data_IF_330995908655
#
_entry.id   IF_330995908655
#
_cell.length_a   1.000
_cell.length_b   1.000
_cell.length_c   1.000
_cell.angle_alpha   90.00
_cell.angle_beta   90.00
_cell.angle_gamma   90.00
#
_symmetry.space_group_name_H-M   'P 1'
#
loop_
_entity.id
_entity.type
_entity.pdbx_description
1 polymer ?
#
# COMPACT_ATOMS: atom_id res chain seq x y z
N UNK A 1 -16.38 5.39 -1.63
CA UNK A 1 -15.08 4.45 -2.18
C UNK A 1 -14.41 4.46 -3.58
N UNK A 2 -15.04 4.31 -4.25
CA UNK A 2 -14.38 4.32 -5.59
C UNK A 2 -13.91 5.64 -6.23
N UNK A 3 -13.97 7.10 -5.92
CA UNK A 3 -13.54 7.99 -6.15
C UNK A 3 -12.17 8.11 -5.56
N UNK A 4 -12.14 8.06 -4.38
CA UNK A 4 -10.82 7.41 -3.55
C UNK A 4 -9.82 6.71 -4.07
N UNK A 5 -10.01 5.67 -4.69
CA UNK A 5 -9.41 4.74 -4.89
C UNK A 5 -8.75 4.94 -6.28
N UNK A 6 -9.71 5.48 -7.08
CA UNK A 6 -9.44 5.88 -8.23
C UNK A 6 -8.38 7.31 -8.50
N UNK A 7 -8.67 8.05 -6.90
CA UNK A 7 -7.61 9.51 -6.96
C UNK A 7 -6.25 8.94 -6.64
N UNK A 8 -6.02 8.21 -5.84
CA UNK A 8 -4.88 7.15 -4.81
C UNK A 8 -4.57 6.65 -6.07
N UNK A 9 -4.75 5.64 -7.27
CA UNK A 9 -4.07 5.17 -8.01
C UNK A 9 -3.54 6.42 -9.25
N UNK A 10 -4.09 7.50 -9.30
CA UNK A 10 -3.37 8.45 -9.78
C UNK A 10 -2.52 8.99 -9.20
N UNK A 11 -2.48 9.05 -7.86
CA UNK A 11 -1.71 9.56 -6.98
C UNK A 11 -0.63 8.38 -7.43
N UNK A 12 -0.32 7.65 -6.84
CA UNK A 12 0.65 6.43 -7.23
C UNK A 12 1.14 6.21 -8.59
N UNK A 13 0.48 6.48 -9.68
CA UNK A 13 0.93 6.63 -10.85
C UNK A 13 1.84 7.87 -11.04
N UNK A 14 1.15 8.61 -10.34
CA UNK A 14 1.84 10.47 -10.58
C UNK A 14 3.41 10.23 -10.09
N UNK A 15 3.06 10.23 -8.87
CA UNK A 15 4.92 9.78 -7.95
C UNK A 15 6.14 8.64 -8.68
N UNK A 16 5.22 7.81 -9.24
CA UNK A 16 6.21 6.99 -9.96
C UNK A 16 6.65 7.35 -11.28
N UNK A 17 6.06 8.27 -12.28
CA UNK A 17 6.40 8.69 -12.94
C UNK A 17 7.30 10.12 -12.55
N UNK A 18 7.18 10.98 -11.88
CA UNK A 18 7.72 11.86 -10.98
C UNK A 18 8.10 11.52 -9.91
N UNK A 19 9.24 11.44 -9.84
CA UNK A 19 10.13 11.15 -8.88
C UNK A 19 10.45 12.27 -7.40
N UNK A 20 10.53 13.77 -8.39
CA UNK A 20 10.75 14.87 -7.49
C UNK A 20 9.64 15.21 -6.64
N UNK A 21 8.37 15.44 -7.04
CA UNK A 21 7.57 15.10 -6.45
C UNK A 21 6.76 14.54 -5.49
N UNK A 22 7.33 13.00 -5.84
CA UNK A 22 7.48 12.20 -4.45
C UNK A 22 8.37 12.76 -3.61
N UNK A 23 9.51 13.20 -3.76
CA UNK A 23 10.38 13.26 -2.82
C UNK A 23 9.54 14.66 -1.99
N UNK A 24 9.41 16.08 -3.18
CA UNK A 24 8.35 16.57 -2.06
C UNK A 24 7.38 16.72 -0.96
N UNK A 25 6.64 15.73 -1.69
CA UNK A 25 5.61 15.15 -0.78
C UNK A 25 5.81 14.16 0.55
N UNK A 26 6.81 13.53 0.34
CA UNK A 26 7.67 13.17 1.73
C UNK A 26 8.23 13.92 2.29
N UNK A 27 9.04 14.88 2.14
CA UNK A 27 9.53 16.11 2.78
C UNK A 27 8.35 17.10 3.63
N UNK A 28 7.21 16.87 2.68
CA UNK A 28 6.46 17.53 2.95
C UNK A 28 5.50 17.36 4.30
N UNK A 29 5.10 15.94 4.22
CA UNK A 29 3.70 15.34 4.84
C UNK A 29 4.36 14.23 5.75
N UNK A 30 5.66 13.64 5.19
CA UNK A 30 5.90 12.13 6.37
C UNK A 30 7.49 13.30 6.91
N UNK A 31 7.75 14.20 6.71
CA UNK A 31 9.19 15.23 7.53
C UNK A 31 10.10 14.38 7.36
N UNK A 32 10.49 13.68 6.09
CA UNK A 32 11.88 12.78 5.93
C UNK A 32 12.58 13.40 5.78
N UNK A 33 14.25 13.36 6.74
CA UNK A 33 15.05 14.19 5.95
C UNK A 33 15.54 14.12 4.37
N UNK A 34 15.58 15.18 3.66
CA UNK A 34 16.34 14.93 2.39
C UNK A 34 17.05 13.95 1.87
N UNK A 35 18.20 13.88 2.90
CA UNK A 35 19.30 13.42 2.66
C UNK A 35 18.88 11.62 2.70
N UNK A 36 17.70 11.34 2.90
CA UNK A 36 17.01 9.89 3.24
C UNK A 36 16.05 9.73 1.95
N UNK A 37 15.48 10.38 1.37
CA UNK A 37 14.36 10.89 0.78
C UNK A 37 14.27 9.73 0.10
N UNK A 38 15.14 10.12 -1.58
CA UNK A 38 16.01 9.03 -2.26
C UNK A 38 16.18 7.79 -2.08
N UNK A 39 16.50 7.07 -1.07
CA UNK A 39 16.95 6.12 -0.75
C UNK A 39 15.72 5.17 -0.53
N UNK A 40 14.74 6.21 0.32
CA UNK A 40 13.21 5.52 0.81
C UNK A 40 12.20 5.68 -0.46
N UNK A 41 12.68 6.33 -1.18
CA UNK A 41 11.34 6.51 -2.08
C UNK A 41 12.08 5.36 -2.96
N UNK A 42 13.26 5.12 -3.65
CA UNK A 42 13.59 3.91 -4.48
C UNK A 42 13.28 2.04 -3.33
N UNK A 43 13.13 2.43 -2.47
CA UNK A 43 12.76 1.17 -1.61
C UNK A 43 11.48 0.47 -1.34
N UNK A 44 10.42 1.83 -1.75
CA UNK A 44 9.13 1.61 -1.45
C UNK A 44 8.09 1.97 -2.13
N UNK A 45 9.08 2.45 -3.67
CA UNK A 45 8.06 2.86 -4.65
C UNK A 45 7.19 1.41 -5.32
N UNK A 46 7.72 0.45 -5.54
CA UNK A 46 7.27 -1.06 -5.71
C UNK A 46 6.40 -1.75 -4.72
N UNK A 47 6.52 -0.92 -3.60
CA UNK A 47 5.18 -1.29 -2.56
C UNK A 47 3.66 -1.04 -2.67
N UNK A 48 4.14 -0.05 -3.72
CA UNK A 48 2.35 0.50 -3.83
C UNK A 48 1.67 -0.01 -5.27
N UNK A 49 1.05 -0.86 -5.67
CA UNK A 49 0.32 -1.62 -6.81
C UNK A 49 -0.64 -0.82 -7.50
N UNK A 50 -0.15 -0.55 -8.58
CA UNK A 50 -1.26 0.35 -9.17
C UNK A 50 -2.31 -0.76 -10.02
N UNK A 51 -2.11 -1.91 -9.92
CA UNK A 51 -3.64 -2.84 -10.00
C UNK A 51 -4.39 -2.94 -9.01
N UNK A 52 -4.09 -2.75 -7.64
CA UNK A 52 -5.11 -2.79 -6.71
C UNK A 52 -4.55 -4.39 -6.27
N UNK A 53 -3.46 -4.88 -6.55
CA UNK A 53 -2.90 -6.78 -6.06
C UNK A 53 -2.15 -6.30 -4.98
N UNK A 54 -2.47 -6.97 -3.55
CA UNK A 54 -1.76 -6.80 -2.58
C UNK A 54 -0.94 -7.62 -2.41
N UNK A 55 0.08 -7.73 -1.54
CA UNK A 55 0.92 -9.35 -1.28
C UNK A 55 0.71 -9.87 -0.04
N UNK A 56 -0.72 -10.99 -0.57
CA UNK A 56 -1.21 -11.29 0.12
C UNK A 56 -0.82 -12.69 1.00
N UNK A 57 0.27 -12.76 0.48
CA UNK A 57 1.61 -13.98 1.08
C UNK A 57 1.79 -14.54 2.35
N UNK A 58 1.90 -12.69 2.59
CA UNK A 58 2.52 -12.33 4.37
C UNK A 58 1.61 -12.47 5.00
N UNK A 59 0.53 -12.08 4.57
CA UNK A 59 -0.73 -11.67 5.74
C UNK A 59 -0.76 -13.43 6.04
N UNK A 60 -1.15 -14.45 6.05
CA UNK A 60 -1.45 -15.84 7.28
C UNK A 60 -0.70 -15.79 8.02
N UNK A 61 0.51 -15.57 7.92
CA UNK A 61 1.59 -15.82 8.44
C UNK A 61 1.45 -15.00 9.43
N UNK A 62 1.24 -13.40 9.61
CA UNK A 62 1.11 -11.96 10.95
C UNK A 62 -0.18 -12.74 10.74
N UNK A 63 -1.82 -13.04 10.70
CA UNK A 63 -2.41 -13.16 11.47
C UNK A 63 -1.95 -14.41 12.59
N UNK A 64 -1.64 -15.48 11.78
CA UNK A 64 -0.84 -16.86 13.28
C UNK A 64 -0.22 -16.46 14.07
N UNK A 65 0.68 -15.41 13.71
CA UNK A 65 2.01 -14.49 15.23
C UNK A 65 0.85 -13.71 15.82
N UNK A 66 -0.16 -13.13 15.35
CA UNK A 66 -0.59 -11.77 16.24
C UNK A 66 -1.65 -12.55 17.13
N UNK A 67 -2.13 -13.99 16.76
CA UNK A 67 -3.10 -14.79 17.33
C UNK A 67 -2.40 -15.77 18.40
N UNK A 68 -1.08 -15.79 18.24
CA UNK A 68 -0.04 -16.57 19.24
C UNK A 68 -0.12 -15.82 20.23
N UNK A 69 0.77 -14.62 19.88
CA UNK A 69 1.27 -13.17 20.95
C UNK A 69 -0.38 -12.77 21.87
N UNK A 70 -1.56 -13.20 21.77
CA UNK A 70 -2.70 -13.10 22.19
C UNK A 70 -3.67 -12.01 21.82
N UNK A 71 -2.19 -10.76 20.74
CA UNK A 71 -2.91 -9.50 20.23
C UNK A 71 -4.50 -9.28 19.45
N UNK A 72 -4.53 -10.78 18.61
CA UNK A 72 -5.90 -10.73 18.23
C UNK A 72 -6.43 -11.97 18.92
N UNK A 73 -7.61 -12.06 19.16
CA UNK A 73 -8.34 -13.10 19.72
C UNK A 73 -9.14 -13.99 18.99
N UNK A 74 -9.46 -13.76 18.08
CA UNK A 74 -10.16 -14.57 17.15
C UNK A 74 -8.58 -14.85 15.92
N UNK A 75 -8.82 -15.85 15.08
CA UNK A 75 -8.16 -16.07 13.59
C UNK A 75 -9.30 -15.63 12.93
N UNK A 76 -8.49 -15.04 12.42
CA UNK A 76 -9.03 -14.10 11.16
C UNK A 76 -8.75 -14.36 9.78
N UNK A 77 -9.53 -15.00 8.92
CA UNK A 77 -9.00 -15.36 7.67
C UNK A 77 -8.88 -14.09 6.68
N UNK A 78 -8.12 -14.73 5.00
CA UNK A 78 -7.63 -13.66 4.44
C UNK A 78 -8.69 -12.81 4.05
N UNK A 79 -10.11 -13.45 2.86
CA UNK A 79 -11.22 -13.09 2.46
C UNK A 79 -11.82 -12.39 3.55
N UNK A 80 -11.82 -11.93 4.84
CA UNK A 80 -12.36 -11.48 5.56
C UNK A 80 -11.82 -9.82 6.00
N UNK A 81 -10.60 -10.17 5.57
CA UNK A 81 -9.80 -9.12 5.57
C UNK A 81 -9.68 -8.00 4.54
N UNK A 82 -9.74 -8.88 3.36
CA UNK A 82 -9.46 -8.34 1.68
C UNK A 82 -10.80 -8.19 1.44
N UNK A 83 -11.16 -7.55 0.64
CA UNK A 83 -11.91 -6.92 -0.39
C UNK A 83 -11.50 -7.29 -1.68
N UNK A 84 -11.89 -7.83 -2.52
CA UNK A 84 -10.89 -8.13 -3.96
C UNK A 84 -12.39 -7.48 -4.99
N UNK A 85 -13.56 -7.32 -4.45
CA UNK A 85 -14.26 -6.68 -5.70
C UNK A 85 -13.17 -5.34 -5.92
N UNK A 86 -12.54 -4.32 -5.02
CA UNK A 86 -11.69 -3.93 -6.01
C UNK A 86 -10.87 -4.09 -7.35
N UNK A 87 -9.98 -4.56 -7.24
CA UNK A 87 -9.77 -5.47 -8.15
C UNK A 87 -10.38 -5.42 -9.72
N UNK A 88 -11.69 -6.10 -9.78
CA UNK A 88 -12.37 -5.85 -10.65
C UNK A 88 -13.44 -4.58 -11.32
N UNK A 89 -13.28 -3.79 -10.24
CA UNK A 89 -13.69 -2.50 -10.36
C UNK A 89 -12.66 -1.42 -11.15
N UNK A 90 -11.40 -1.61 -11.24
CA UNK A 90 -10.20 -0.54 -11.48
C UNK A 90 -9.04 -1.27 -12.28
N UNK A 91 -9.34 -2.68 -12.65
CA UNK A 91 -8.37 -3.46 -13.34
C UNK A 91 -8.98 -3.45 -14.67
N UNK A 92 -10.43 -3.13 -14.82
CA UNK A 92 -10.85 -3.00 -16.10
C UNK A 92 -10.16 -1.79 -16.98
N UNK A 93 -9.57 -2.06 -18.05
CA UNK A 93 -9.01 -0.98 -18.79
C UNK A 93 -9.26 0.42 -18.91
#
# INVERSE_FOLDING_TARGET
MVKFLRAYRRGVKHTLENKEDALKAMRKYVKMDPAYGPAGYDEYRDSFPLNGVIAEKAIPMVIEQEYEAGRIKRKITVDELIDRSFINQVGKK
#
